data_IF_067984473311
#
_entry.id   IF_067984473311
#
_cell.length_a   1.000
_cell.length_b   1.000
_cell.length_c   1.000
_cell.angle_alpha   90.00
_cell.angle_beta   90.00
_cell.angle_gamma   90.00
#
_symmetry.space_group_name_H-M   'P 1'
#
loop_
_entity.id
_entity.type
_entity.pdbx_description
1 polymer ?
#
# COMPACT_ATOMS: atom_id res chain seq x y z
N UNK A 1 4.44 15.26 -1.36
CA UNK A 1 3.02 15.39 -0.71
C UNK A 1 3.45 14.53 0.65
N UNK A 2 2.91 14.41 1.64
CA UNK A 2 3.08 13.48 3.04
C UNK A 2 2.50 11.90 2.60
N UNK A 3 3.20 10.62 2.36
CA UNK A 3 2.52 9.74 2.40
C UNK A 3 1.90 8.77 3.70
N UNK A 4 2.38 9.96 5.22
CA UNK A 4 1.43 9.06 5.96
C UNK A 4 0.07 10.24 5.94
N UNK A 5 -0.41 10.86 5.30
CA UNK A 5 -1.70 11.35 5.03
C UNK A 5 -2.59 10.28 4.91
N UNK A 6 -2.25 9.58 3.67
CA UNK A 6 -3.25 8.04 3.24
C UNK A 6 -3.58 7.36 4.40
N UNK A 7 -4.87 6.97 4.59
CA UNK A 7 -5.61 5.62 4.95
C UNK A 7 -5.47 4.74 4.76
N UNK A 8 -4.61 4.10 5.32
CA UNK A 8 -3.49 2.48 4.80
C UNK A 8 -4.29 1.80 5.74
N UNK A 9 -4.79 0.55 5.32
CA UNK A 9 -5.63 -0.55 6.05
C UNK A 9 -4.86 -1.97 6.02
N UNK A 10 -4.15 -2.23 7.36
CA UNK A 10 -3.48 -3.58 6.74
C UNK A 10 -4.09 -4.75 7.34
N UNK A 11 -4.57 -6.32 6.65
CA UNK A 11 -5.35 -6.64 7.32
C UNK A 11 -4.36 -7.94 6.91
N UNK A 12 -4.53 -9.46 7.74
CA UNK A 12 -4.28 -10.38 7.71
C UNK A 12 -5.13 -10.91 6.30
N UNK A 13 -4.87 -11.58 5.15
CA UNK A 13 -5.43 -12.28 4.26
C UNK A 13 -5.17 -13.43 4.36
N UNK A 14 -6.26 -14.36 3.72
CA UNK A 14 -5.65 -16.16 3.05
C UNK A 14 -6.19 -16.12 1.27
N UNK A 15 -5.55 -16.44 0.92
CA UNK A 15 -5.80 -16.67 -0.50
C UNK A 15 -5.19 -18.02 -0.75
N UNK A 16 -5.71 -18.52 -1.00
CA UNK A 16 -5.82 -20.37 -1.61
C UNK A 16 -4.94 -21.54 -0.57
N UNK A 17 -4.92 -21.06 0.93
CA UNK A 17 -4.39 -21.58 1.62
C UNK A 17 -3.30 -20.93 2.39
N UNK A 18 -2.68 -20.13 1.30
CA UNK A 18 -1.64 -18.68 2.07
C UNK A 18 -1.88 -17.94 2.58
N UNK A 19 -0.98 -17.98 3.83
CA UNK A 19 -1.68 -16.47 4.99
C UNK A 19 -0.93 -14.99 4.62
N UNK A 20 -1.29 -13.88 4.22
CA UNK A 20 -0.52 -13.03 3.49
C UNK A 20 -0.98 -11.42 4.39
N UNK A 21 -0.40 -10.24 4.91
CA UNK A 21 -0.77 -9.38 5.07
C UNK A 21 -1.14 -8.45 3.36
N UNK A 22 -1.97 -7.99 3.56
CA UNK A 22 -2.54 -7.04 3.02
C UNK A 22 -2.75 -5.55 3.05
N UNK A 23 -1.84 -4.61 2.62
CA UNK A 23 -2.43 -3.61 2.94
C UNK A 23 -2.68 -2.20 1.35
N UNK A 24 -4.30 -1.62 1.81
CA UNK A 24 -4.77 -1.41 1.00
C UNK A 24 -4.33 0.77 1.20
N UNK A 25 -4.56 1.15 0.25
CA UNK A 25 -5.05 2.91 0.57
C UNK A 25 -6.48 2.96 -0.17
N UNK A 26 -6.62 3.92 1.02
CA UNK A 26 -8.51 4.23 0.84
C UNK A 26 -8.13 4.98 -0.59
N UNK A 27 -7.63 6.02 -0.95
CA UNK A 27 -7.98 6.88 -1.41
C UNK A 27 -7.25 6.59 -2.78
N UNK A 28 -6.61 5.26 -3.20
CA UNK A 28 -5.76 4.89 -3.99
C UNK A 28 -6.42 3.33 -3.96
N UNK A 29 -7.33 3.47 -4.60
CA UNK A 29 -8.12 2.07 -4.29
C UNK A 29 -8.03 0.69 -5.49
N UNK A 30 -6.83 1.33 -6.30
CA UNK A 30 -6.09 0.27 -7.05
C UNK A 30 -4.96 -0.14 -6.39
N UNK A 31 -4.78 0.27 -5.71
CA UNK A 31 -3.44 0.24 -4.33
C UNK A 31 -3.88 -1.21 -3.63
N UNK A 32 -3.27 -2.53 -3.93
CA UNK A 32 -2.80 -3.16 -2.72
C UNK A 32 -1.25 -3.88 -2.83
N UNK A 33 -0.95 -3.98 -1.87
CA UNK A 33 0.34 -4.31 -1.66
C UNK A 33 0.05 -5.56 -0.81
N UNK A 34 1.07 -6.83 -0.76
CA UNK A 34 1.30 -8.26 -0.54
C UNK A 34 2.57 -8.13 0.19
N UNK A 35 2.71 -9.09 1.04
CA UNK A 35 3.42 -9.40 2.14
C UNK A 35 3.81 -10.40 3.37
N UNK A 36 4.20 -11.08 4.13
CA UNK A 36 4.73 -11.97 5.14
C UNK A 36 4.26 -11.38 6.51
N UNK A 37 4.88 -10.36 6.46
CA UNK A 37 4.48 -9.28 7.72
C UNK A 37 3.61 -8.00 6.93
N UNK A 38 2.83 -7.92 8.61
CA UNK A 38 2.55 -6.23 8.41
C UNK A 38 2.70 -5.33 8.42
N UNK A 39 4.01 -4.87 8.88
CA UNK A 39 5.32 -3.92 8.52
C UNK A 39 5.28 -3.90 7.28
N UNK A 40 5.90 -4.98 6.93
CA UNK A 40 6.61 -5.18 5.30
C UNK A 40 5.28 -4.64 4.19
N UNK A 41 4.07 -5.29 4.37
CA UNK A 41 3.02 -4.99 3.75
C UNK A 41 2.57 -2.97 3.49
N UNK A 42 2.58 -2.49 5.08
CA UNK A 42 2.86 -1.20 4.63
C UNK A 42 3.54 -0.29 4.48
N UNK A 43 5.23 -0.95 4.60
CA UNK A 43 6.15 -0.01 3.86
C UNK A 43 6.19 -0.35 2.42
N UNK A 44 5.95 -1.22 1.82
CA UNK A 44 5.19 -1.54 0.24
C UNK A 44 4.40 -0.39 -0.10
N UNK A 45 3.05 -0.23 0.83
CA UNK A 45 2.26 0.46 0.29
C UNK A 45 2.52 2.18 0.68
N UNK A 46 3.64 2.59 1.55
CA UNK A 46 4.21 3.47 1.84
C UNK A 46 5.03 4.13 0.02
N UNK A 47 6.09 3.19 -0.41
CA UNK A 47 7.13 3.21 -1.11
C UNK A 47 5.98 3.47 -2.39
N UNK A 48 5.35 3.00 -3.09
CA UNK A 48 3.82 3.45 -3.98
C UNK A 48 3.68 4.03 -3.98
N UNK A 49 2.50 4.66 -2.51
CA UNK A 49 2.20 6.22 -2.51
C UNK A 49 3.15 6.83 -2.81
N UNK A 50 4.59 7.24 -2.84
CA UNK A 50 6.01 8.16 -3.30
C UNK A 50 6.28 8.06 -4.40
N UNK A 51 6.38 7.30 -4.95
CA UNK A 51 6.69 6.58 -6.01
C UNK A 51 5.33 7.09 -7.30
N UNK A 52 4.08 7.20 -7.07
CA UNK A 52 3.11 7.59 -7.50
C UNK A 52 2.99 8.79 -7.52
N UNK A 53 2.97 9.42 -6.51
CA UNK A 53 3.18 11.08 -6.40
C UNK A 53 4.08 11.64 -6.80
N UNK A 54 5.65 10.93 -7.20
CA UNK A 54 6.16 11.39 -7.73
C UNK A 54 6.17 11.32 -9.18
N UNK A 55 5.51 10.38 -9.63
CA UNK A 55 5.27 10.15 -11.19
C UNK A 55 4.09 11.44 -11.86
N UNK A 56 3.46 11.47 -10.73
CA UNK A 56 2.43 12.08 -10.63
C UNK A 56 2.47 14.16 -10.66
N UNK A 57 3.77 14.28 -10.14
CA UNK A 57 4.34 15.91 -9.94
C UNK A 57 5.08 16.00 -11.13
N UNK A 58 5.51 15.19 -11.68
CA UNK A 58 6.41 15.30 -12.88
C UNK A 58 5.76 15.77 -14.24
N UNK A 59 4.40 15.46 -13.97
CA UNK A 59 3.20 15.72 -15.27
C UNK A 59 2.46 16.40 -15.11
N UNK A 60 3.43 17.68 -14.05
CA UNK A 60 2.33 19.17 -14.07
C UNK A 60 4.19 19.97 -14.21
#
# INVERSE_FOLDING_TARGET
MNPHSYNITVRRANFDGEVFFEARVKELPDVAEYADTAEEAYALAIDTIEITAEIFAEKE
#
